data_IF_271914645969
#
_entry.id   IF_271914645969
#
_cell.length_a   1.000
_cell.length_b   1.000
_cell.length_c   1.000
_cell.angle_alpha   90.00
_cell.angle_beta   90.00
_cell.angle_gamma   90.00
#
_symmetry.space_group_name_H-M   'P 1'
#
loop_
_entity.id
_entity.type
_entity.pdbx_description
1 polymer ?
#
# COMPACT_ATOMS: atom_id res chain seq x y z
N UNK A 1 -2.78 24.30 -3.45
CA UNK A 1 -3.25 23.92 -2.16
C UNK A 1 -2.63 23.82 -0.87
N UNK A 2 -2.48 24.33 -0.01
CA UNK A 2 -1.51 24.50 1.49
C UNK A 2 -1.42 22.57 1.60
N UNK A 3 0.10 22.67 2.29
CA UNK A 3 0.32 21.19 2.50
C UNK A 3 0.26 20.94 4.30
N UNK A 4 -1.39 21.18 4.13
CA UNK A 4 -1.67 20.81 5.75
C UNK A 4 -3.41 20.02 5.27
N UNK A 5 -3.50 19.80 6.36
CA UNK A 5 -5.06 19.26 6.30
C UNK A 5 -6.38 20.15 6.42
N UNK A 6 -7.18 19.89 5.88
CA UNK A 6 -8.27 20.55 6.11
C UNK A 6 -9.06 20.22 7.22
N UNK A 7 -9.93 21.11 8.05
CA UNK A 7 -10.80 21.16 8.91
C UNK A 7 -11.43 19.92 9.05
N UNK A 8 -12.60 19.13 7.94
CA UNK A 8 -12.79 18.12 7.64
C UNK A 8 -11.78 16.73 8.15
N UNK A 9 -10.45 16.97 7.14
CA UNK A 9 -9.45 16.12 6.95
C UNK A 9 -9.10 16.08 8.75
N UNK A 10 -8.78 17.01 9.64
CA UNK A 10 -7.98 16.92 10.64
C UNK A 10 -9.32 16.10 11.66
N UNK A 11 -10.33 16.40 11.49
CA UNK A 11 -11.85 15.54 12.21
C UNK A 11 -11.29 14.04 11.80
N UNK A 12 -11.50 13.68 10.33
CA UNK A 12 -10.58 12.51 10.20
C UNK A 12 -9.91 11.98 10.91
N UNK A 13 -8.79 12.55 10.52
CA UNK A 13 -7.11 12.28 11.43
C UNK A 13 -7.58 11.61 12.85
N UNK A 14 -8.27 12.64 13.69
CA UNK A 14 -8.37 12.58 14.89
C UNK A 14 -9.31 10.73 15.06
N UNK A 15 -10.28 10.92 14.54
CA UNK A 15 -11.07 9.91 14.77
C UNK A 15 -10.42 8.57 14.15
N UNK A 16 -9.45 8.77 13.18
CA UNK A 16 -9.06 7.72 12.80
C UNK A 16 -7.66 7.53 13.80
N UNK A 17 -7.05 8.20 14.63
CA UNK A 17 -5.91 8.12 15.40
C UNK A 17 -6.43 7.27 16.58
N UNK A 18 -7.74 7.68 17.19
CA UNK A 18 -7.83 7.21 18.12
C UNK A 18 -8.20 6.05 18.13
N UNK A 19 -9.34 5.08 16.90
CA UNK A 19 -10.08 4.15 16.55
C UNK A 19 -8.75 3.62 16.43
N UNK A 20 -7.37 3.47 15.60
CA UNK A 20 -6.37 2.35 14.99
C UNK A 20 -5.81 2.37 16.63
N UNK A 21 -5.54 3.26 17.22
CA UNK A 21 -4.56 3.22 18.55
C UNK A 21 -5.09 2.29 19.62
N UNK A 22 -6.51 1.95 19.42
CA UNK A 22 -7.43 1.52 20.56
C UNK A 22 -7.23 -0.18 20.14
N UNK A 23 -7.99 -0.12 18.58
CA UNK A 23 -8.33 -1.76 17.80
C UNK A 23 -7.15 -2.29 17.12
N UNK A 24 -6.46 -1.30 16.51
CA UNK A 24 -5.10 -1.41 15.52
C UNK A 24 -4.15 -1.76 15.84
N UNK A 25 -3.85 -1.38 17.72
CA UNK A 25 -2.13 -1.53 18.08
C UNK A 25 -1.38 -2.66 17.70
N UNK A 26 -0.02 -2.51 17.79
CA UNK A 26 1.08 -3.60 17.41
C UNK A 26 0.34 -4.69 18.34
N UNK A 27 0.16 -4.46 19.53
CA UNK A 27 -0.35 -5.97 20.63
C UNK A 27 -1.25 -6.28 20.44
N UNK A 28 -2.68 -5.37 19.72
CA UNK A 28 -3.81 -6.45 19.53
C UNK A 28 -3.81 -7.17 18.14
N UNK A 29 -3.31 -6.27 17.36
CA UNK A 29 -2.70 -6.80 15.99
C UNK A 29 -1.59 -7.84 15.28
N UNK A 30 -0.71 -7.26 14.89
CA UNK A 30 0.52 -7.69 14.84
C UNK A 30 1.04 -8.59 15.83
N UNK A 31 1.43 -8.38 16.90
CA UNK A 31 2.26 -9.81 17.97
C UNK A 31 1.30 -11.12 17.78
N UNK A 32 -0.27 -10.73 18.03
CA UNK A 32 -1.10 -11.57 18.04
C UNK A 32 -1.12 -12.41 17.10
N UNK A 33 -1.32 -11.71 15.65
CA UNK A 33 -1.79 -12.56 14.48
C UNK A 33 -0.23 -13.22 13.97
N UNK A 34 0.49 -12.63 14.33
CA UNK A 34 1.99 -13.27 14.16
C UNK A 34 2.45 -14.33 15.08
N UNK A 35 2.18 -14.19 16.63
CA UNK A 35 2.02 -15.56 17.20
C UNK A 35 1.15 -16.33 17.19
N UNK A 36 0.05 -16.51 16.67
CA UNK A 36 -1.28 -17.29 16.70
C UNK A 36 -0.90 -18.14 14.97
N UNK A 37 0.28 -17.34 14.46
CA UNK A 37 0.15 -18.14 13.04
C UNK A 37 -0.85 -17.89 11.96
N UNK A 38 -1.14 -16.81 11.95
CA UNK A 38 -2.70 -16.22 11.10
C UNK A 38 -1.58 -16.56 9.53
N UNK A 39 -2.94 -17.36 8.92
CA UNK A 39 -2.73 -17.29 7.62
C UNK A 39 -2.60 -16.38 6.45
N UNK A 40 -3.89 -15.40 7.12
CA UNK A 40 -4.33 -14.09 6.33
C UNK A 40 -3.57 -13.25 6.21
N UNK A 41 -2.44 -12.98 7.46
CA UNK A 41 -1.64 -12.10 7.52
C UNK A 41 -2.22 -10.90 8.56
N UNK A 42 -3.64 -10.98 8.55
CA UNK A 42 -4.46 -9.53 9.26
C UNK A 42 -5.93 -10.45 10.30
N UNK A 43 -6.43 -9.67 10.59
CA UNK A 43 -7.71 -9.70 11.54
C UNK A 43 -8.43 -9.22 11.01
N UNK A 44 -9.77 -10.33 10.31
CA UNK A 44 -11.18 -10.15 9.66
C UNK A 44 -11.99 -9.20 10.45
N UNK A 45 -11.93 -9.40 11.99
CA UNK A 45 -12.43 -8.75 12.91
C UNK A 45 -12.39 -7.07 12.62
N UNK A 46 -11.21 -6.55 12.84
CA UNK A 46 -10.32 -5.25 12.42
C UNK A 46 -10.98 -4.41 11.28
N UNK A 47 -10.75 -5.70 10.05
CA UNK A 47 -11.55 -5.15 8.58
C UNK A 47 -12.98 -4.79 8.93
N UNK A 48 -13.75 -6.02 9.48
CA UNK A 48 -14.89 -5.31 9.52
C UNK A 48 -15.14 -3.75 10.29
N UNK A 49 -14.70 -3.56 11.45
CA UNK A 49 -14.40 -2.28 12.11
C UNK A 49 -14.37 -1.40 10.65
N UNK A 50 -12.94 -1.73 10.13
CA UNK A 50 -12.91 -0.78 9.02
C UNK A 50 -14.09 -0.37 8.07
N UNK A 51 -14.83 -1.32 8.01
CA UNK A 51 -16.17 -0.94 6.77
C UNK A 51 -16.96 -0.67 7.73
N UNK A 52 -17.63 -1.07 8.78
CA UNK A 52 -18.19 0.15 9.68
C UNK A 52 -17.92 1.10 9.81
N UNK A 53 -16.79 1.84 9.78
CA UNK A 53 -16.59 3.32 10.05
C UNK A 53 -16.25 3.80 8.35
N UNK A 54 -16.29 3.03 7.26
CA UNK A 54 -16.15 3.76 6.23
C UNK A 54 -15.41 3.57 5.43
N UNK A 55 -14.27 2.95 5.78
CA UNK A 55 -13.13 3.45 5.38
C UNK A 55 -12.73 2.61 4.51
N UNK A 56 -13.23 1.48 4.20
CA UNK A 56 -13.17 0.14 3.12
C UNK A 56 -13.95 0.70 1.72
N UNK A 57 -14.55 1.68 1.78
CA UNK A 57 -15.45 2.31 0.75
C UNK A 57 -15.01 3.37 0.35
N UNK A 58 -14.19 4.18 1.07
CA UNK A 58 -13.85 5.88 1.24
C UNK A 58 -13.29 6.06 -0.41
N UNK A 59 -12.77 5.43 -0.81
CA UNK A 59 -12.66 5.99 -2.81
C UNK A 59 -13.60 5.55 -3.29
N UNK A 60 -14.60 4.62 -3.14
CA UNK A 60 -15.56 4.07 -3.92
C UNK A 60 -16.84 5.38 -4.18
N UNK A 61 -16.62 5.55 -5.10
CA UNK A 61 -18.16 6.75 -5.53
C UNK A 61 -19.39 6.50 -4.93
N UNK A 62 -19.81 7.66 -4.31
CA UNK A 62 -21.01 7.22 -4.03
C UNK A 62 -21.98 6.85 -5.17
N UNK A 63 -22.47 6.69 -6.27
CA UNK A 63 -22.94 6.05 -6.95
C UNK A 63 -22.75 4.40 -6.99
N UNK A 64 -21.80 3.79 -6.01
CA UNK A 64 -21.44 2.58 -6.30
C UNK A 64 -21.40 2.19 -4.59
N UNK A 65 -22.20 3.07 -3.77
CA UNK A 65 -22.37 2.70 -2.53
C UNK A 65 -21.14 3.04 -1.41
N UNK A 66 -20.36 3.69 -2.21
CA UNK A 66 -18.96 4.25 -0.97
C UNK A 66 -18.80 6.03 -0.78
N UNK A 67 -18.05 6.48 -0.46
CA UNK A 67 -17.81 7.67 0.54
C UNK A 67 -17.43 9.36 -0.52
N UNK A 68 -17.20 8.86 -1.62
CA UNK A 68 -16.10 9.74 -2.94
C UNK A 68 -15.23 10.48 -2.24
N UNK A 69 -14.25 9.51 -1.42
CA UNK A 69 -13.44 10.84 -0.70
C UNK A 69 -12.11 10.53 -1.61
N UNK A 70 -11.42 11.34 -1.50
CA UNK A 70 -9.98 11.57 -1.93
C UNK A 70 -8.66 10.44 -1.84
N UNK A 71 -7.80 11.11 -2.38
CA UNK A 71 -6.29 9.59 -2.05
C UNK A 71 -5.94 10.65 -0.29
N UNK A 72 -5.98 11.77 -0.45
CA UNK A 72 -5.73 12.75 0.92
C UNK A 72 -6.25 11.73 2.31
N UNK A 73 -7.10 11.56 2.36
CA UNK A 73 -8.38 10.76 3.44
C UNK A 73 -7.90 9.42 3.32
N UNK A 74 -7.84 8.68 2.55
CA UNK A 74 -6.72 7.53 2.27
C UNK A 74 -5.80 7.29 3.10
N UNK A 75 -4.84 8.41 2.65
CA UNK A 75 -3.34 8.64 2.83
C UNK A 75 -3.78 9.22 5.11
N UNK A 76 -4.44 9.23 5.04
CA UNK A 76 -4.62 9.98 6.58
C UNK A 76 -4.56 8.33 7.49
N UNK A 77 -5.81 7.57 6.96
CA UNK A 77 -5.65 5.78 7.12
C UNK A 77 -4.59 5.30 7.16
N UNK A 78 -3.73 5.56 6.07
CA UNK A 78 -2.47 4.51 5.66
C UNK A 78 -1.13 5.59 6.34
N UNK A 79 -1.28 6.38 7.22
CA UNK A 79 -0.31 6.61 7.75
C UNK A 79 -0.55 6.46 9.40
N UNK A 80 -1.66 5.80 9.78
CA UNK A 80 -2.23 5.53 11.12
C UNK A 80 -1.62 4.03 11.25
N UNK A 81 -2.24 3.53 9.93
CA UNK A 81 -1.92 1.90 9.56
C UNK A 81 -0.45 1.81 9.99
N UNK A 82 0.73 2.54 9.38
CA UNK A 82 1.72 2.69 9.21
C UNK A 82 2.51 3.01 10.91
N UNK A 83 1.67 4.09 11.49
CA UNK A 83 2.46 4.28 12.56
C UNK A 83 2.70 3.59 13.79
N UNK A 84 0.91 2.47 13.79
CA UNK A 84 0.76 1.69 14.40
C UNK A 84 1.38 -0.06 14.31
N UNK A 85 2.15 0.05 12.94
CA UNK A 85 1.92 -1.33 12.74
C UNK A 85 0.78 -2.44 12.52
N UNK A 86 0.11 -1.86 11.67
CA UNK A 86 -1.74 -2.48 11.97
C UNK A 86 -1.88 -3.41 10.52
N UNK A 87 -1.77 -4.55 10.39
CA UNK A 87 -2.05 -5.36 9.61
C UNK A 87 -3.23 -5.22 9.16
N UNK A 88 -3.13 -5.27 7.86
CA UNK A 88 -4.79 -4.82 6.88
C UNK A 88 -4.52 -5.11 5.42
N UNK A 89 -5.28 -5.15 4.63
CA UNK A 89 -5.34 -5.28 3.30
C UNK A 89 -5.47 -3.96 3.12
N UNK A 90 -5.98 -3.19 3.62
CA UNK A 90 -6.46 -1.53 3.26
C UNK A 90 -5.64 -1.03 1.76
N UNK A 91 -4.64 -1.00 1.93
CA UNK A 91 -3.77 -0.37 0.92
C UNK A 91 -4.30 -1.32 -0.38
N UNK A 92 -4.01 -2.70 -0.35
CA UNK A 92 -4.65 -3.27 -2.08
C UNK A 92 -5.76 -3.31 -2.37
N UNK A 93 -6.65 -3.27 -1.01
CA UNK A 93 -8.21 -3.36 -1.48
C UNK A 93 -8.65 -2.38 -1.54
N UNK A 94 -8.64 -1.40 -0.42
CA UNK A 94 -9.32 -0.14 -0.45
C UNK A 94 -9.09 1.32 -1.04
N UNK A 95 -7.87 0.95 -1.73
CA UNK A 95 -6.97 1.99 -2.15
C UNK A 95 -6.51 1.56 -3.56
N UNK A 96 -5.50 0.27 -3.65
CA UNK A 96 -5.50 0.31 -5.23
C UNK A 96 -7.04 -0.44 -6.25
N UNK A 97 -7.18 -2.13 -5.28
CA UNK A 97 -8.19 -2.52 -6.22
C UNK A 97 -9.25 -1.80 -6.38
N UNK A 98 -9.76 -0.72 -5.35
CA UNK A 98 -10.97 0.06 -5.42
C UNK A 98 -10.96 1.14 -7.00
N UNK A 99 -9.57 1.79 -7.16
CA UNK A 99 -8.93 2.52 -8.25
C UNK A 99 -9.16 1.94 -9.27
N UNK A 100 -9.05 0.29 -9.47
CA UNK A 100 -9.02 -0.29 -10.53
C UNK A 100 -10.41 -0.71 -11.20
N UNK A 101 -11.20 -1.35 -10.35
CA UNK A 101 -12.94 -1.58 -10.50
C UNK A 101 -13.72 -0.53 -10.36
N UNK A 102 -13.31 0.92 -10.01
CA UNK A 102 -13.67 2.03 -10.56
C UNK A 102 -13.96 2.38 -12.33
N UNK A 103 -12.68 1.61 -12.74
CA UNK A 103 -12.32 1.72 -14.18
C UNK A 103 -13.49 0.42 -15.32
N UNK A 104 -14.26 -0.40 -14.36
CA UNK A 104 -14.68 -1.38 -15.02
C UNK A 104 -16.18 -1.21 -15.20
N UNK A 105 -16.68 -1.69 -16.01
CA UNK A 105 -18.42 -2.02 -16.43
C UNK A 105 -18.94 -1.85 -14.84
N UNK A 106 -20.49 -1.63 -15.08
CA UNK A 106 -21.19 -1.32 -14.95
C UNK A 106 -21.15 -3.00 -13.63
N UNK A 107 -21.08 -3.85 -14.34
CA UNK A 107 -21.71 -5.73 -14.07
C UNK A 107 -20.36 -5.96 -13.37
N UNK A 108 -18.74 -5.31 -14.09
CA UNK A 108 -17.47 -5.17 -12.78
C UNK A 108 -17.46 -4.80 -11.35
N UNK A 109 -17.92 -2.88 -11.44
CA UNK A 109 -18.48 -2.96 -10.25
C UNK A 109 -19.34 -3.07 -9.34
N UNK A 110 -20.45 -3.54 -10.21
CA UNK A 110 -21.79 -4.11 -9.16
C UNK A 110 -21.30 -5.53 -8.68
N UNK A 111 -20.40 -6.61 -8.62
CA UNK A 111 -19.81 -7.43 -8.35
C UNK A 111 -19.34 -7.37 -7.12
N UNK A 112 -18.27 -6.54 -7.34
CA UNK A 112 -17.40 -6.14 -6.89
C UNK A 112 -17.21 -5.14 -5.62
N UNK A 113 -17.38 -4.14 -5.68
CA UNK A 113 -17.29 -2.88 -5.22
C UNK A 113 -18.16 -2.96 -3.64
N UNK A 114 -19.74 -3.58 -3.98
CA UNK A 114 -20.59 -3.62 -2.96
C UNK A 114 -19.90 -4.44 -1.20
N UNK A 115 -18.82 -6.02 -2.06
CA UNK A 115 -18.72 -6.33 -0.68
C UNK A 115 -17.33 -5.98 -0.25
N UNK A 116 -16.88 -5.36 -1.20
CA UNK A 116 -15.48 -4.32 -0.67
C UNK A 116 -15.61 -3.26 0.32
N UNK A 117 -16.72 -2.44 -0.08
CA UNK A 117 -17.52 -1.37 0.88
C UNK A 117 -17.86 -2.02 2.34
N UNK A 118 -18.33 -3.46 1.86
CA UNK A 118 -19.04 -3.73 3.37
C UNK A 118 -17.97 -4.28 4.14
N UNK A 119 -16.35 -4.44 3.62
CA UNK A 119 -15.45 -5.23 4.14
C UNK A 119 -15.73 -6.64 4.03
N UNK A 120 -16.88 -6.95 3.34
CA UNK A 120 -16.79 -8.97 2.93
C UNK A 120 -15.92 -9.41 1.73
N UNK A 121 -15.24 -8.58 1.26
CA UNK A 121 -14.02 -9.02 -0.06
C UNK A 121 -12.58 -8.27 0.17
N UNK A 122 -12.03 -8.88 0.06
CA UNK A 122 -10.34 -8.78 0.38
C UNK A 122 -9.92 -9.00 -1.43
N UNK A 123 -9.47 -7.69 -1.91
CA UNK A 123 -8.83 -7.70 -3.53
C UNK A 123 -7.21 -7.77 -2.91
N UNK A 124 -6.73 -8.44 -3.60
CA UNK A 124 -4.99 -7.88 -3.96
C UNK A 124 -4.78 -8.14 -5.81
N UNK A 125 -3.35 -7.33 -5.69
CA UNK A 125 -3.23 -6.73 -6.92
C UNK A 125 -2.10 -7.44 -7.67
N UNK A 126 -2.51 -8.63 -8.63
CA UNK A 126 -1.11 -9.23 -8.91
C UNK A 126 -0.31 -8.52 -10.37
N UNK A 127 0.50 -7.71 -10.50
CA UNK A 127 1.04 -6.98 -11.13
C UNK A 127 2.45 -7.59 -11.58
N UNK A 128 3.70 -7.22 -10.38
CA UNK A 128 4.71 -7.77 -11.08
C UNK A 128 4.94 -9.29 -11.32
N UNK A 129 6.18 -9.99 -11.83
CA UNK A 129 6.26 -10.62 -12.75
C UNK A 129 7.98 -11.69 -12.31
N UNK A 130 8.35 -10.93 -10.95
CA UNK A 130 9.55 -11.09 -10.42
C UNK A 130 10.53 -10.49 -9.42
N UNK A 131 11.57 -10.85 -9.31
CA UNK A 131 12.05 -10.45 -7.95
C UNK A 131 12.15 -8.59 -7.63
N UNK A 132 12.03 -8.16 -9.03
CA UNK A 132 12.40 -6.38 -8.92
C UNK A 132 10.50 -6.17 -9.61
N UNK A 133 10.01 -4.82 -8.71
CA UNK A 133 9.15 -3.71 -9.11
C UNK A 133 9.37 -3.45 -10.95
N UNK A 134 8.72 -4.36 -12.08
CA UNK A 134 8.58 -3.67 -13.26
C UNK A 134 7.72 -3.61 -13.70
N UNK A 135 6.89 -2.97 -13.16
CA UNK A 135 5.05 -3.08 -14.25
C UNK A 135 4.62 -2.65 -15.81
N UNK A 136 5.71 -2.41 -16.07
CA UNK A 136 5.69 -1.91 -17.46
C UNK A 136 6.10 -3.41 -18.53
N UNK A 137 6.44 -3.96 -17.86
CA UNK A 137 7.15 -5.72 -18.24
C UNK A 137 5.68 -6.19 -17.39
N UNK A 138 5.18 -6.78 -18.52
CA UNK A 138 3.96 -7.93 -18.58
C UNK A 138 4.20 -9.43 -19.40
N UNK A 139 4.20 -10.33 -19.22
CA UNK A 139 4.67 -11.45 -19.92
C UNK A 139 3.59 -12.08 -19.79
N UNK A 140 2.77 -11.79 -18.11
CA UNK A 140 1.53 -13.13 -18.49
C UNK A 140 0.56 -12.69 -19.09
N UNK A 141 0.06 -13.82 -20.14
CA UNK A 141 -0.68 -14.23 -21.00
C UNK A 141 -2.29 -14.22 -20.90
N UNK A 142 -3.06 -13.33 -21.46
CA UNK A 142 -4.60 -13.49 -21.88
C UNK A 142 -4.94 -13.54 -23.46
N UNK A 143 -4.68 -14.83 -23.39
CA UNK A 143 -4.77 -15.22 -25.11
C UNK A 143 -6.92 -15.32 -25.05
N UNK A 144 -7.22 -14.96 -26.30
CA UNK A 144 -8.60 -14.53 -26.46
C UNK A 144 -9.72 -16.46 -26.96
N UNK A 145 -10.65 -16.72 -25.81
CA UNK A 145 -11.01 -18.26 -26.26
C UNK A 145 -12.37 -17.66 -26.09
N UNK A 146 -13.19 -17.45 -26.99
CA UNK A 146 -14.71 -18.18 -26.94
C UNK A 146 -14.97 -16.40 -27.16
N UNK A 147 -16.14 -16.50 -26.15
CA UNK A 147 -16.27 -14.98 -25.70
C UNK A 147 -15.46 -14.52 -24.33
N UNK A 148 -14.72 -14.97 -24.37
CA UNK A 148 -13.52 -14.82 -23.01
C UNK A 148 -12.01 -14.73 -23.47
N UNK A 149 -11.42 -14.78 -22.16
CA UNK A 149 -9.54 -15.07 -22.15
C UNK A 149 -9.42 -16.66 -21.60
N UNK A 150 -8.70 -16.66 -21.97
CA UNK A 150 -7.59 -17.91 -20.90
C UNK A 150 -6.67 -17.31 -20.63
N UNK A 151 -6.20 -17.49 -19.53
CA UNK A 151 -4.86 -16.72 -18.92
C UNK A 151 -4.01 -17.72 -18.12
N UNK A 152 -2.55 -17.11 -18.84
CA UNK A 152 -1.24 -18.20 -18.55
C UNK A 152 -0.22 -17.23 -17.82
N UNK A 153 0.39 -17.68 -16.91
CA UNK A 153 1.65 -16.92 -16.55
C UNK A 153 1.57 -17.15 -14.66
N UNK A 154 2.47 -16.09 -14.65
CA UNK A 154 2.81 -15.86 -13.18
C UNK A 154 2.74 -14.58 -12.75
N UNK A 155 2.35 -14.62 -11.67
CA UNK A 155 2.96 -13.24 -10.61
C UNK A 155 3.39 -13.26 -9.21
N UNK A 156 4.45 -12.47 -9.20
CA UNK A 156 5.46 -12.47 -7.36
C UNK A 156 4.50 -11.21 -6.58
N UNK A 157 4.78 -11.33 -5.57
CA UNK A 157 4.88 -10.27 -4.19
C UNK A 157 3.15 -9.94 -4.66
N UNK A 158 2.34 -10.78 -4.61
CA UNK A 158 1.20 -10.64 -4.48
C UNK A 158 0.69 -10.34 -3.39
N UNK A 159 0.85 -9.33 -2.35
CA UNK A 159 0.66 -8.83 -1.20
C UNK A 159 -0.84 -9.17 -0.65
N UNK A 160 -1.76 -10.33 0.38
CA UNK A 160 -2.61 -11.08 0.51
C UNK A 160 -2.82 -11.63 -0.74
N UNK A 161 -2.41 -12.21 -1.88
CA UNK A 161 -3.08 -12.58 -2.71
C UNK A 161 -3.96 -14.44 -2.30
N UNK A 162 -3.32 -14.93 -1.33
CA UNK A 162 -4.04 -16.11 -1.30
C UNK A 162 -5.17 -15.96 -0.45
N UNK A 163 -5.42 -14.91 0.88
CA UNK A 163 -6.32 -14.45 1.06
C UNK A 163 -7.85 -13.61 0.45
N UNK A 164 -7.23 -12.93 -0.53
CA UNK A 164 -8.15 -12.27 -1.49
C UNK A 164 -9.29 -13.21 -1.92
N UNK A 165 -10.20 -12.48 -2.25
CA UNK A 165 -11.77 -13.12 -3.09
C UNK A 165 -11.44 -13.17 -4.50
N UNK A 166 -10.68 -11.67 -4.48
CA UNK A 166 -10.58 -11.40 -6.22
C UNK A 166 -9.34 -11.01 -6.59
N UNK A 167 -8.27 -11.31 -7.58
CA UNK A 167 -6.99 -10.99 -8.27
C UNK A 167 -7.34 -10.14 -8.77
N UNK A 168 -6.63 -8.56 -9.04
CA UNK A 168 -6.77 -7.65 -10.21
C UNK A 168 -5.67 -8.34 -10.68
N UNK A 169 -5.61 -8.46 -12.19
CA UNK A 169 -4.71 -9.11 -12.54
C UNK A 169 -4.11 -8.14 -13.81
N UNK A 170 -3.03 -7.90 -13.58
CA UNK A 170 -2.64 -7.41 -15.35
C UNK A 170 -2.49 -8.40 -16.07
N UNK A 171 -2.19 -8.13 -17.42
CA UNK A 171 -2.58 -9.52 -18.49
C UNK A 171 -1.85 -8.33 -19.47
N UNK A 172 -1.30 -9.46 -20.63
CA UNK A 172 -0.92 -9.32 -21.92
C UNK A 172 -1.95 -10.04 -23.04
N UNK A 173 -2.63 -9.29 -23.00
CA UNK A 173 -3.72 -9.57 -25.01
C UNK A 173 -3.69 -9.64 -25.91
N UNK A 174 -2.30 -8.51 -26.64
CA UNK A 174 -1.60 -8.51 -27.71
C UNK A 174 -0.36 -7.55 -27.46
N UNK A 175 0.70 -7.93 -28.70
CA UNK A 175 2.01 -6.85 -28.27
C UNK A 175 2.71 -7.98 -27.93
N UNK A 176 4.11 -7.57 -27.39
CA UNK A 176 5.45 -7.85 -26.69
C UNK A 176 5.31 -7.67 -25.23
N UNK A 177 6.34 -8.20 -24.50
CA UNK A 177 5.92 -8.10 -22.94
C UNK A 177 6.26 -6.98 -22.31
N UNK A 178 7.33 -6.01 -23.45
CA UNK A 178 7.45 -4.87 -23.03
C UNK A 178 6.79 -3.52 -24.03
N UNK A 179 5.92 -4.45 -24.56
CA UNK A 179 5.31 -2.63 -25.28
C UNK A 179 4.04 -1.98 -24.60
N UNK A 180 3.76 -1.06 -24.80
CA UNK A 180 3.03 -0.03 -24.32
C UNK A 180 1.53 -0.21 -24.23
N UNK A 181 1.10 -0.80 -25.38
CA UNK A 181 -0.11 -0.83 -25.56
C UNK A 181 -0.30 -2.93 -25.41
N UNK A 182 -1.52 -3.31 -25.52
CA UNK A 182 -1.97 -4.56 -25.30
C UNK A 182 -2.03 -5.16 -24.08
N UNK A 183 -1.94 -4.13 -23.11
CA UNK A 183 -2.01 -4.71 -21.78
C UNK A 183 -3.88 -4.36 -21.45
N UNK A 184 -4.27 -5.62 -20.56
CA UNK A 184 -6.11 -5.63 -19.83
C UNK A 184 -5.86 -6.09 -18.94
N UNK A 185 -6.50 -5.51 -17.31
CA UNK A 185 -6.70 -5.58 -16.56
C UNK A 185 -8.11 -6.63 -16.60
N UNK A 186 -7.86 -7.73 -15.55
CA UNK A 186 -8.76 -8.68 -15.13
C UNK A 186 -9.18 -9.07 -13.67
N UNK A 187 -10.81 -8.89 -13.04
CA UNK A 187 -10.82 -9.33 -11.95
C UNK A 187 -11.19 -10.73 -11.90
N UNK A 188 -10.36 -11.27 -11.59
CA UNK A 188 -10.50 -13.26 -11.59
C UNK A 188 -10.35 -13.36 -9.80
N UNK A 189 -11.62 -14.31 -10.21
CA UNK A 189 -11.81 -14.38 -8.17
C UNK A 189 -11.32 -15.43 -8.38
N UNK A 190 -10.90 -15.59 -6.74
CA UNK A 190 -10.21 -17.03 -6.41
C UNK A 190 -10.47 -18.30 -6.46
N UNK A 191 -11.71 -18.88 -6.87
CA UNK A 191 -12.11 -19.75 -7.30
C UNK A 191 -12.06 -20.40 -8.45
N UNK A 192 -11.45 -19.25 -9.61
CA UNK A 192 -11.23 -19.88 -10.63
C UNK A 192 -10.51 -21.29 -11.02
N UNK A 193 -10.71 -22.15 -11.20
CA UNK A 193 -9.96 -23.18 -11.54
C UNK A 193 -8.80 -22.88 -12.42
N UNK A 194 -7.37 -23.48 -11.86
CA UNK A 194 -6.20 -23.23 -12.40
C UNK A 194 -5.30 -22.27 -11.88
N UNK A 195 -5.89 -21.01 -10.96
CA UNK A 195 -5.19 -21.34 -9.63
C UNK A 195 -4.58 -21.74 -8.93
N UNK A 196 -3.22 -21.35 -8.36
CA UNK A 196 -2.64 -21.97 -7.82
C UNK A 196 -1.71 -20.62 -6.52
N UNK A 197 -1.13 -21.08 -5.69
CA UNK A 197 -0.73 -20.16 -4.62
C UNK A 197 0.41 -20.56 -3.85
N UNK A 198 1.39 -20.07 -3.61
CA UNK A 198 2.23 -20.44 -3.36
C UNK A 198 2.99 -18.77 -1.57
N UNK A 199 2.90 -19.13 -0.99
CA UNK A 199 2.05 -18.29 0.07
C UNK A 199 3.15 -18.30 1.04
N UNK A 200 4.28 -17.04 1.12
CA UNK A 200 5.03 -17.02 1.97
C UNK A 200 4.72 -15.89 3.26
N UNK A 201 5.14 -15.84 4.19
CA UNK A 201 5.37 -14.53 5.43
C UNK A 201 6.54 -13.87 5.21
N UNK A 202 6.32 -12.63 4.81
CA UNK A 202 7.29 -11.48 4.78
C UNK A 202 7.98 -11.41 6.38
N UNK A 203 8.91 -10.31 6.28
CA UNK A 203 9.79 -10.48 7.73
C UNK A 203 8.78 -9.32 8.50
N UNK A 204 7.96 -8.73 8.23
CA UNK A 204 7.10 -7.91 8.50
C UNK A 204 5.84 -8.71 9.47
N UNK A 205 5.68 -10.02 9.07
CA UNK A 205 4.67 -10.95 9.25
C UNK A 205 3.50 -10.66 8.14
N UNK A 206 4.00 -9.63 7.51
CA UNK A 206 2.05 -9.73 6.50
C UNK A 206 2.78 -11.16 5.33
N UNK A 207 1.61 -11.50 4.58
CA UNK A 207 1.53 -12.33 3.86
C UNK A 207 1.71 -11.88 2.17
N UNK A 208 2.58 -12.92 1.50
CA UNK A 208 2.47 -12.48 -0.07
C UNK A 208 2.33 -13.93 -0.21
N UNK A 209 2.37 -13.53 -1.83
CA UNK A 209 1.89 -15.14 -2.55
C UNK A 209 2.88 -15.20 -4.20
N UNK A 210 3.65 -16.08 -4.54
CA UNK A 210 3.51 -16.54 -5.93
C UNK A 210 2.46 -16.94 -6.43
N UNK A 211 1.67 -16.42 -7.77
CA UNK A 211 0.25 -16.67 -8.09
C UNK A 211 0.92 -17.32 -9.81
N UNK A 212 0.37 -18.69 -9.88
CA UNK A 212 -0.07 -19.18 -11.02
C UNK A 212 -1.27 -19.26 -11.86
N UNK A 213 -1.04 -19.34 -12.80
CA UNK A 213 -2.13 -19.14 -13.37
C UNK A 213 -2.14 -20.47 -14.58
N UNK A 214 -2.74 -21.10 -14.69
CA UNK A 214 -2.66 -22.55 -15.41
C UNK A 214 -3.98 -22.61 -16.52
N UNK A 215 -4.00 -21.89 -17.53
CA UNK A 215 -5.06 -21.59 -18.70
C UNK A 215 -6.02 -20.97 -17.94
N UNK A 216 -6.54 -20.58 -16.96
CA UNK A 216 -7.45 -20.44 -16.65
C UNK A 216 -8.62 -19.38 -17.49
N UNK A 217 -9.84 -19.85 -17.64
CA UNK A 217 -10.78 -19.78 -18.33
C UNK A 217 -11.19 -18.50 -17.58
N UNK A 218 -11.35 -17.17 -18.65
CA UNK A 218 -12.00 -15.90 -18.22
C UNK A 218 -13.30 -15.46 -18.98
N UNK A 219 -14.63 -15.42 -18.51
CA UNK A 219 -15.33 -15.00 -19.05
C UNK A 219 -15.52 -13.22 -19.60
N UNK A 220 -15.84 -12.39 -20.65
CA UNK A 220 -15.69 -11.47 -20.89
C UNK A 220 -15.99 -10.07 -19.64
N UNK A 221 -17.20 -10.70 -18.68
CA UNK A 221 -17.56 -9.96 -17.61
C UNK A 221 -16.34 -9.84 -16.38
N UNK A 222 -15.05 -10.17 -16.61
CA UNK A 222 -13.76 -10.49 -16.18
C UNK A 222 -13.39 -8.93 -16.19
N UNK A 223 -13.08 -8.40 -17.61
CA UNK A 223 -12.50 -7.21 -18.00
C UNK A 223 -12.26 -6.18 -17.08
N UNK A 224 -11.31 -5.90 -17.12
CA UNK A 224 -11.76 -3.96 -16.31
C UNK A 224 -10.96 -3.21 -17.21
N UNK A 225 -11.71 -2.04 -17.60
CA UNK A 225 -11.75 -1.33 -18.92
C UNK A 225 -11.86 -1.87 -20.02
N UNK A 226 -11.48 -1.38 -21.10
CA UNK A 226 -11.07 -1.96 -22.45
C UNK A 226 -9.88 -2.83 -23.00
N UNK A 227 -10.09 -3.93 -23.49
CA UNK A 227 -9.14 -5.56 -23.72
C UNK A 227 -7.67 -3.88 -25.00
N UNK A 228 -6.44 -4.45 -24.47
CA UNK A 228 -5.38 -3.80 -24.98
C UNK A 228 -5.55 -2.41 -24.52
N UNK A 229 -6.35 -1.55 -23.75
CA UNK A 229 -6.52 -0.13 -23.50
C UNK A 229 -5.84 0.07 -21.80
N UNK A 230 -5.91 -1.09 -20.89
CA UNK A 230 -5.75 -1.38 -19.74
C UNK A 230 -4.01 -0.16 -19.01
N UNK A 231 -3.61 0.08 -19.93
CA UNK A 231 -2.20 1.17 -19.41
C UNK A 231 -2.19 1.88 -18.36
N UNK A 232 -3.57 3.22 -19.23
CA UNK A 232 -3.22 3.99 -18.48
C UNK A 232 -4.53 4.08 -17.21
N UNK A 233 -5.01 2.99 -16.54
CA UNK A 233 -6.13 2.07 -15.77
C UNK A 233 -5.04 1.77 -14.85
N UNK A 234 -4.00 1.12 -15.22
CA UNK A 234 -2.59 0.59 -14.45
C UNK A 234 -1.38 1.58 -14.04
N UNK A 235 -1.69 2.19 -14.75
CA UNK A 235 -1.11 3.45 -14.46
C UNK A 235 -1.61 4.35 -13.27
N UNK A 236 -3.21 4.59 -13.42
CA UNK A 236 -3.96 5.61 -11.82
C UNK A 236 -3.27 4.06 -10.75
N UNK A 237 -3.65 3.02 -11.25
CA UNK A 237 -3.39 1.76 -9.78
C UNK A 237 -2.27 1.71 -9.28
N UNK A 238 -1.24 2.59 -10.02
CA UNK A 238 0.17 2.54 -9.65
C UNK A 238 0.21 3.78 -9.23
N UNK A 239 -0.07 4.40 -9.19
CA UNK A 239 0.14 6.06 -8.64
C UNK A 239 -0.49 6.13 -7.45
N UNK A 240 -1.85 5.32 -7.43
CA UNK A 240 -2.78 5.16 -5.88
C UNK A 240 -1.68 4.51 -5.15
N UNK A 241 -1.63 3.19 -5.50
CA UNK A 241 -0.51 2.60 -4.47
C UNK A 241 0.61 3.03 -4.28
N UNK A 242 1.47 3.91 -5.04
CA UNK A 242 2.60 4.01 -4.54
C UNK A 242 2.47 5.46 -3.75
N UNK A 243 1.58 6.31 -4.02
CA UNK A 243 1.11 7.67 -3.08
C UNK A 243 0.42 6.58 -1.56
N UNK A 244 -0.20 6.01 -1.32
CA UNK A 244 -0.41 5.17 0.25
C UNK A 244 0.87 4.29 0.40
N UNK A 245 1.20 3.48 -0.16
CA UNK A 245 2.73 3.78 0.31
C UNK A 245 3.58 3.94 1.28
N UNK A 246 3.56 5.42 0.29
CA UNK A 246 4.40 6.65 0.75
C UNK A 246 3.50 6.84 1.98
N UNK A 247 2.02 7.62 2.15
CA UNK A 247 1.88 7.57 3.28
C UNK A 247 2.19 6.46 4.61
N UNK A 248 1.76 5.29 4.36
CA UNK A 248 2.44 4.44 5.00
C UNK A 248 3.52 4.53 6.00
N UNK A 249 4.29 4.39 4.96
CA UNK A 249 5.70 4.88 5.27
C UNK A 249 6.17 5.75 6.12
N UNK A 250 5.71 6.97 5.79
CA UNK A 250 5.68 8.25 6.54
C UNK A 250 5.15 8.44 8.20
N UNK A 251 3.75 6.84 8.48
CA UNK A 251 3.62 6.44 9.31
C UNK A 251 4.69 5.86 10.33
N UNK A 252 5.50 4.77 9.76
CA UNK A 252 6.39 4.06 10.16
C UNK A 252 7.18 4.56 10.68
N UNK A 253 7.56 5.40 10.12
CA UNK A 253 8.63 7.42 10.23
C UNK A 253 8.24 7.57 11.60
N UNK A 254 6.89 8.25 11.61
CA UNK A 254 6.78 8.53 12.98
C UNK A 254 6.39 7.83 14.30
N UNK A 255 5.86 6.55 13.93
CA UNK A 255 5.43 5.86 15.05
C UNK A 255 7.09 5.37 15.72
N UNK A 256 7.87 5.06 15.12
CA UNK A 256 9.55 4.70 15.26
C UNK A 256 10.43 6.02 16.07
N UNK A 257 9.80 7.31 15.43
CA UNK A 257 10.12 8.47 15.79
C UNK A 257 9.64 8.60 17.36
N UNK A 258 8.41 8.55 17.56
CA UNK A 258 7.17 8.76 18.69
C UNK A 258 8.40 8.05 19.87
N UNK A 259 8.28 6.18 19.60
CA UNK A 259 8.53 5.22 20.27
C UNK A 259 10.14 5.53 20.78
N UNK A 260 10.83 6.05 20.00
CA UNK A 260 12.35 6.31 20.30
C UNK A 260 12.22 7.81 21.23
N UNK A 261 11.73 8.73 20.91
CA UNK A 261 11.45 10.09 21.82
C UNK A 261 11.29 9.45 23.43
N UNK A 262 9.87 8.86 23.25
CA UNK A 262 9.58 8.22 24.76
C UNK A 262 10.39 7.75 25.10
N UNK A 263 11.95 6.62 24.49
CA UNK A 263 12.57 6.04 24.92
C UNK A 263 13.98 7.19 25.73
N UNK A 264 14.02 7.80 24.99
CA UNK A 264 14.98 8.64 25.49
C UNK A 264 14.74 9.76 26.13
N UNK A 265 13.20 10.01 26.85
CA UNK A 265 12.69 10.63 27.86
C UNK A 265 12.55 9.96 29.09
N UNK A 266 12.60 8.80 28.66
CA UNK A 266 12.51 7.56 30.14
C UNK A 266 14.10 6.80 30.66
N UNK A 267 15.11 6.71 29.91
CA UNK A 267 16.18 5.91 29.93
C UNK A 267 17.11 6.68 30.76
N UNK A 268 17.33 6.30 31.56
CA UNK A 268 19.22 7.00 32.47
C UNK A 268 19.87 5.88 32.20
N UNK A 269 21.27 6.97 31.75
CA UNK A 269 22.47 6.52 31.35
C UNK A 269 23.79 7.31 32.23
N UNK A 270 24.90 6.90 32.10
CA UNK A 270 25.80 7.93 32.73
C UNK A 270 25.04 9.21 33.61
N UNK A 271 24.26 8.62 35.06
CA UNK A 271 24.02 9.44 35.57
C UNK A 271 22.95 10.77 35.70
N UNK A 272 21.77 10.71 33.94
CA UNK A 272 21.01 11.63 33.63
C UNK A 272 20.15 10.96 32.31
N UNK A 273 19.03 11.61 31.87
CA UNK A 273 18.33 11.15 30.90
C UNK A 273 19.00 11.04 30.03
N UNK A 274 19.20 9.85 28.85
CA UNK A 274 19.82 10.47 27.77
C UNK A 274 19.50 10.80 26.39
N UNK A 275 18.38 11.16 26.89
CA UNK A 275 17.63 12.57 25.97
C UNK A 275 18.18 14.07 26.22
N UNK A 276 18.77 13.71 27.34
CA UNK A 276 19.58 15.06 27.91
C UNK A 276 21.08 15.12 26.72
N UNK A 277 21.27 14.18 26.06
CA UNK A 277 23.05 14.33 25.49
C UNK A 277 22.56 14.87 23.82
N UNK A 278 23.27 15.98 23.72
CA UNK A 278 23.10 17.02 22.34
C UNK A 278 23.38 16.19 21.16
N UNK A 279 24.11 15.16 21.33
CA UNK A 279 24.10 14.38 20.05
C UNK A 279 23.11 13.17 19.75
N UNK A 280 22.20 13.41 20.47
CA UNK A 280 20.68 12.71 20.58
C UNK A 280 19.57 13.75 19.95
N UNK A 281 19.74 14.50 20.74
CA UNK A 281 18.98 15.78 20.74
C UNK A 281 18.75 16.18 18.69
N UNK A 282 20.27 16.02 18.50
CA UNK A 282 20.77 17.13 17.37
C UNK A 282 19.85 15.72 16.20
N UNK A 283 19.91 14.47 15.93
CA UNK A 283 19.56 13.42 15.35
C UNK A 283 18.39 13.21 15.79
N UNK A 284 17.21 13.28 16.62
CA UNK A 284 16.31 13.47 16.81
C UNK A 284 15.39 14.57 16.24
N UNK A 285 15.86 15.58 16.44
CA UNK A 285 15.65 16.96 15.10
C UNK A 285 15.53 16.82 13.85
N UNK A 286 16.93 16.49 13.33
CA UNK A 286 17.12 16.05 12.09
C UNK A 286 16.37 15.15 11.40
N UNK A 287 15.58 14.22 11.79
CA UNK A 287 14.51 13.53 11.45
C UNK A 287 13.18 13.59 11.91
N UNK A 288 12.88 14.81 12.69
CA UNK A 288 11.09 14.99 12.60
C UNK A 288 11.66 16.40 11.51
N UNK A 289 12.35 16.60 11.03
CA UNK A 289 12.51 17.72 9.99
C UNK A 289 12.28 16.87 8.80
N UNK A 290 13.48 15.78 8.72
CA UNK A 290 13.27 14.84 7.18
C UNK A 290 11.67 14.29 7.17
N UNK A 291 11.04 13.63 8.49
CA UNK A 291 9.63 13.56 8.46
C UNK A 291 8.75 14.38 8.07
N UNK A 292 8.51 15.48 8.45
CA UNK A 292 8.13 16.74 7.85
C UNK A 292 7.71 17.13 6.76
N UNK A 293 9.05 16.99 5.90
CA UNK A 293 9.52 17.13 4.62
C UNK A 293 8.91 15.23 3.52
N UNK A 294 8.99 15.07 4.10
CA UNK A 294 8.25 13.49 3.74
C UNK A 294 6.56 13.53 3.72
N UNK A 295 5.99 14.12 4.78
CA UNK A 295 4.59 14.47 4.70
C UNK A 295 4.21 15.15 3.89
N UNK A 296 4.79 16.23 3.85
CA UNK A 296 4.27 17.75 2.88
C UNK A 296 4.71 16.52 1.35
N UNK A 297 5.45 15.96 0.93
CA UNK A 297 5.81 15.68 -0.26
C UNK A 297 4.17 14.54 -0.74
N UNK A 298 4.15 13.31 0.56
CA UNK A 298 2.85 12.51 0.22
C UNK A 298 1.95 13.72 0.20
N UNK A 299 1.67 14.44 1.03
CA UNK A 299 0.07 15.59 0.72
C UNK A 299 0.07 15.76 -0.71
N UNK A 300 1.31 16.41 -0.70
CA UNK A 300 1.39 16.96 -2.09
C UNK A 300 0.92 16.29 -3.44
N UNK A 301 1.18 14.74 -3.19
CA UNK A 301 1.17 13.57 -4.40
C UNK A 301 -0.06 13.69 -4.37
N UNK A 302 -0.67 13.12 -3.14
CA UNK A 302 -2.15 12.77 -3.02
C UNK A 302 -3.03 14.13 -3.34
N UNK A 303 -3.08 15.02 -3.62
CA UNK A 303 -3.53 16.66 -3.95
C UNK A 303 -3.85 16.62 -5.23
N UNK A 304 -2.37 15.75 -5.94
CA UNK A 304 -2.41 16.25 -7.38
C UNK A 304 -3.35 14.74 -7.96
N UNK A 305 -3.34 13.55 -7.42
CA UNK A 305 -3.94 12.49 -7.41
C UNK A 305 -5.34 12.79 -7.71
N UNK A 306 -5.81 13.62 -6.53
CA UNK A 306 -7.71 14.00 -6.17
C UNK A 306 -7.78 15.21 -7.35
N UNK A 307 -6.95 15.78 -7.88
CA UNK A 307 -6.98 16.93 -9.15
C UNK A 307 -7.43 15.80 -10.42
N UNK A 308 -6.34 15.25 -10.51
CA UNK A 308 -6.29 14.60 -11.83
C UNK A 308 -7.62 13.90 -12.19
N UNK A 309 -8.58 13.23 -11.24
CA UNK A 309 -10.08 12.77 -11.78
C UNK A 309 -9.80 11.41 -12.48
N UNK A 310 -10.44 10.80 -13.00
CA UNK A 310 -10.89 9.67 -13.77
C UNK A 310 -9.39 9.38 -14.92
N UNK A 311 -8.84 10.58 -15.54
CA UNK A 311 -8.44 10.31 -16.78
C UNK A 311 -6.92 9.43 -16.58
N UNK A 312 -6.35 10.00 -17.59
CA UNK A 312 -4.39 9.45 -17.24
C UNK A 312 -3.97 10.55 -16.20
N UNK A 313 -2.65 9.37 -15.69
CA UNK A 313 -1.90 10.69 -14.68
C UNK A 313 -1.45 11.53 -15.30
N UNK A 314 -1.63 12.59 -15.43
CA UNK A 314 -0.36 13.33 -15.30
C UNK A 314 1.34 13.33 -15.26
N UNK A 315 1.87 13.78 -16.02
CA UNK A 315 3.68 14.21 -15.27
C UNK A 315 3.63 14.68 -14.42
N UNK A 316 2.94 15.71 -14.17
CA UNK A 316 3.16 16.40 -12.86
C UNK A 316 2.94 15.05 -11.35
N UNK A 317 1.74 14.76 -11.47
CA UNK A 317 1.32 13.64 -10.53
C UNK A 317 2.18 12.38 -10.65
N UNK A 318 2.86 12.07 -11.44
CA UNK A 318 3.28 10.59 -11.55
C UNK A 318 5.12 11.13 -11.31
N UNK A 319 5.42 12.65 -11.45
CA UNK A 319 6.69 12.61 -10.78
C UNK A 319 6.41 13.03 -9.32
N UNK A 320 5.78 13.63 -8.72
CA UNK A 320 5.58 14.14 -7.35
C UNK A 320 4.67 12.91 -6.45
N UNK A 321 4.58 11.96 -7.09
CA UNK A 321 4.50 10.58 -6.60
C UNK A 321 5.63 9.64 -6.44
N UNK A 322 6.77 9.82 -7.06
CA UNK A 322 7.98 8.98 -7.28
C UNK A 322 8.57 9.87 -6.51
N UNK A 323 8.59 10.87 -6.17
CA UNK A 323 9.30 12.02 -4.77
C UNK A 323 9.05 11.60 -4.13
N UNK A 324 7.17 11.47 -3.58
CA UNK A 324 6.70 11.32 -1.94
C UNK A 324 7.41 9.52 -1.64
N UNK A 325 7.37 8.69 -3.00
CA UNK A 325 7.82 7.24 -1.88
C UNK A 325 9.18 7.38 -2.21
N UNK A 326 10.04 7.85 -3.14
CA UNK A 326 11.39 8.07 -2.64
C UNK A 326 11.57 8.83 -1.37
N UNK A 327 11.20 9.81 -1.34
CA UNK A 327 11.41 10.49 -0.02
C UNK A 327 10.91 9.87 1.38
N UNK A 328 9.59 9.37 1.41
CA UNK A 328 8.88 8.88 2.67
C UNK A 328 9.86 7.02 3.26
N UNK A 329 10.51 6.70 1.54
CA UNK A 329 11.43 4.85 2.03
C UNK A 329 12.46 5.31 2.71
N UNK A 330 12.99 6.78 1.97
CA UNK A 330 14.32 7.19 2.71
C UNK A 330 14.46 7.87 3.73
N UNK A 331 13.84 8.36 4.66
CA UNK A 331 12.90 8.78 5.36
C UNK A 331 12.64 7.29 7.03
N UNK A 332 11.53 6.85 6.05
CA UNK A 332 11.31 5.40 6.91
C UNK A 332 12.60 4.77 7.45
N UNK A 333 13.49 4.18 6.07
CA UNK A 333 15.16 3.45 6.54
C UNK A 333 15.58 4.13 7.43
N UNK A 334 15.59 6.19 7.46
CA UNK A 334 16.51 6.78 8.25
C UNK A 334 15.80 6.62 9.94
N UNK A 335 14.34 6.48 10.67
CA UNK A 335 13.66 6.31 11.34
C UNK A 335 14.09 5.22 12.39
N UNK A 336 13.86 4.31 11.40
CA UNK A 336 13.87 2.85 12.05
C UNK A 336 15.50 2.30 12.36
N UNK A 337 16.32 2.69 11.63
CA UNK A 337 18.00 2.70 12.04
C UNK A 337 18.01 3.52 13.09
N UNK A 338 17.78 4.74 13.20
CA UNK A 338 17.82 5.75 13.96
C UNK A 338 17.49 5.20 15.48
N UNK A 339 16.27 5.10 15.15
CA UNK A 339 15.49 4.51 16.05
C UNK A 339 16.35 3.21 16.94
N UNK A 340 16.33 1.73 16.46
CA UNK A 340 17.41 0.89 16.45
C UNK A 340 18.44 1.06 17.75
N UNK A 341 18.85 2.00 16.89
CA UNK A 341 20.42 2.46 18.02
C UNK A 341 20.35 3.48 18.56
N UNK A 342 19.26 4.11 18.96
CA UNK A 342 19.18 4.93 20.37
C UNK A 342 18.63 3.95 21.10
N UNK A 343 17.92 2.87 20.91
CA UNK A 343 17.26 1.84 21.83
C UNK A 343 18.52 1.17 22.62
N UNK A 344 19.66 1.14 22.02
CA UNK A 344 20.73 0.28 21.93
C UNK A 344 20.40 -1.18 22.18
N UNK A 345 20.77 -2.17 23.35
CA UNK A 345 20.65 -3.89 23.55
C UNK A 345 19.32 -4.05 23.03
N UNK A 346 18.45 -3.44 23.74
CA UNK A 346 17.13 -3.76 24.09
C UNK A 346 16.01 -3.39 22.16
N UNK A 347 16.84 -3.10 21.47
CA UNK A 347 16.45 -2.15 20.23
C UNK A 347 16.35 -3.33 19.19
N UNK A 348 17.37 -4.51 19.68
CA UNK A 348 17.74 -5.50 18.65
C UNK A 348 16.55 -6.56 19.30
N UNK A 349 16.05 -6.79 20.26
CA UNK A 349 15.06 -7.66 20.47
C UNK A 349 13.41 -7.72 20.25
N UNK A 350 12.85 -9.23 21.04
CA UNK A 350 11.34 -8.95 20.69
C UNK A 350 10.85 -8.28 21.27
N UNK A 351 11.16 -8.10 22.64
CA UNK A 351 10.49 -8.12 23.76
C UNK A 351 10.17 -5.75 23.56
N UNK A 352 11.27 -5.21 22.72
CA UNK A 352 10.36 -3.86 22.14
C UNK A 352 10.18 -3.89 20.37
N UNK A 353 9.19 -2.66 20.48
CA UNK A 353 8.51 -3.11 19.06
C UNK A 353 9.24 -2.31 18.01
N UNK A 354 10.15 -1.73 18.35
CA UNK A 354 11.05 -0.88 17.68
C UNK A 354 11.63 -1.46 16.85
N UNK A 355 11.55 -2.88 16.66
CA UNK A 355 12.40 -3.96 15.92
C UNK A 355 11.84 -4.13 15.03
N UNK A 356 10.18 -4.56 15.18
CA UNK A 356 8.89 -4.84 13.99
C UNK A 356 8.52 -3.21 13.09
N UNK A 357 8.83 -2.11 13.28
CA UNK A 357 8.90 -0.87 12.72
C UNK A 357 9.97 -1.34 11.28
N UNK A 358 11.28 -1.62 11.88
CA UNK A 358 12.75 -2.23 10.64
C UNK A 358 11.88 -3.09 10.01
N UNK A 359 10.95 -4.31 10.41
CA UNK A 359 10.74 -5.29 9.84
C UNK A 359 9.50 -4.66 8.76
N UNK A 360 8.54 -3.33 9.47
CA UNK A 360 7.74 -2.97 7.84
C UNK A 360 8.32 -2.35 7.23
N UNK A 361 9.23 -1.74 6.91
CA UNK A 361 9.83 -0.56 6.29
C UNK A 361 10.73 -1.30 5.31
N UNK A 362 11.13 -2.73 6.01
CA UNK A 362 11.96 -3.45 4.81
C UNK A 362 10.80 -3.70 3.73
N UNK A 363 9.53 -4.45 4.04
CA UNK A 363 8.82 -4.77 3.09
C UNK A 363 8.33 -3.58 2.42
N UNK A 364 7.55 -3.06 3.05
CA UNK A 364 7.00 -1.39 2.51
C UNK A 364 8.52 -0.44 1.46
N UNK A 365 9.56 -1.12 1.96
CA UNK A 365 10.62 -0.68 1.18
C UNK A 365 10.69 -0.69 -0.50
N UNK A 366 10.03 -2.49 -0.81
CA UNK A 366 10.37 -3.46 -1.97
C UNK A 366 8.42 -3.09 -2.19
N UNK A 367 8.11 -2.94 -1.64
CA UNK A 367 6.45 -2.49 -2.24
C UNK A 367 6.10 -1.33 -3.35
N UNK A 368 5.68 -1.57 -4.31
CA UNK A 368 5.48 -0.47 -5.44
C UNK A 368 7.07 0.61 -5.96
N UNK A 369 7.80 -0.40 -6.02
CA UNK A 369 9.10 0.01 -5.98
C UNK A 369 10.21 1.02 -5.19
N UNK A 370 11.32 0.89 -5.21
CA UNK A 370 12.47 1.11 -4.02
C UNK A 370 12.58 2.71 -4.16
N UNK A 371 13.18 3.23 -3.27
CA UNK A 371 13.81 4.83 -3.36
C UNK A 371 15.07 4.64 -4.34
N UNK A 372 15.80 4.10 -4.79
CA UNK A 372 16.34 3.47 -5.99
C UNK A 372 15.23 3.92 -7.64
N UNK A 373 14.10 2.68 -7.52
CA UNK A 373 13.71 2.69 -8.41
C UNK A 373 12.72 4.18 -8.80
N UNK A 374 12.15 4.76 -7.80
CA UNK A 374 11.73 5.76 -7.81
C UNK A 374 12.64 7.52 -8.03
N UNK A 375 13.83 6.94 -8.02
CA UNK A 375 14.99 8.17 -7.92
C UNK A 375 15.13 8.25 -9.08
N UNK A 376 15.17 6.91 -10.17
CA UNK A 376 15.36 6.97 -11.27
C UNK A 376 14.20 7.40 -12.03
N UNK A 377 13.25 7.32 -12.04
CA UNK A 377 11.90 7.52 -12.40
C UNK A 377 11.33 9.43 -12.29
N UNK A 378 12.50 9.31 -11.54
CA UNK A 378 12.33 11.59 -11.13
C UNK A 378 13.23 11.82 -11.89
N UNK A 379 14.37 11.22 -12.11
CA UNK A 379 15.34 11.82 -13.52
C UNK A 379 14.39 11.87 -14.91
N UNK A 380 14.33 10.43 -15.24
CA UNK A 380 13.60 10.23 -16.39
C UNK A 380 12.53 11.21 -16.74
N UNK A 381 11.57 11.25 -15.61
CA UNK A 381 10.21 12.25 -15.71
C UNK A 381 10.91 13.72 -15.63
N UNK A 382 11.83 14.24 -15.56
CA UNK A 382 12.86 15.28 -15.32
C UNK A 382 13.22 15.46 -16.35
N UNK A 383 14.01 14.80 -17.36
CA UNK A 383 14.58 14.80 -18.60
C UNK A 383 15.93 14.50 -19.04
N UNK A 384 16.35 13.58 -17.69
CA UNK A 384 17.94 13.22 -17.57
C UNK A 384 18.18 12.08 -17.80
#
# INVERSE_FOLDING_TARGET
>A
MPLYHTDDQAMLAETVTGFIADEGSTKKQLRRWRDEGCKDGFGHELWGKFAEMGLTGMLVAEADGGLGMGHIEAGIVLEQIGRNLTPSPFLTTAVMATTALAGGSDEVRGRWLPGIVAGKTVAAMAIDEGAKHRPERIACKAEKAGNGFRLSGTKDFVVYGASADVLIVAARTSGADDDAAGITLFAVPKDAAGISHDSVRLVDSSMASHVKFDAVELDGGTVIGDVDGGRELLGRVLAAGRAGAAAEQAGVAAGAMDMTVDYLKQRKQFGKLIGEFQALQHRAAHLYSELEIARAAVIKAQQLLDANGAGAVSERAQLMVSVAKAKAGKVAGLAVREGVQMHGGIGMTDEYDIGLYMKRDRALAEFMGDAFYHTQRVAELSGY
#
